data_IF_096271928564
#
_entry.id   IF_096271928564
#
_cell.length_a   1.000
_cell.length_b   1.000
_cell.length_c   1.000
_cell.angle_alpha   90.00
_cell.angle_beta   90.00
_cell.angle_gamma   90.00
#
_symmetry.space_group_name_H-M   'P 1'
#
loop_
_entity.id
_entity.type
_entity.pdbx_description
1 polymer ?
#
# COMPACT_ATOMS: atom_id res chain seq x y z
N UNK A 1 -8.47 3.62 8.08
CA UNK A 1 -7.18 3.85 8.59
C UNK A 1 -6.64 5.00 8.69
N UNK A 2 -5.20 5.59 9.26
CA UNK A 2 -5.14 6.92 9.17
C UNK A 2 -3.30 6.47 8.42
N UNK A 3 -3.13 7.42 7.78
CA UNK A 3 -2.19 7.49 6.79
C UNK A 3 -0.80 6.72 7.54
N UNK A 4 -0.40 7.05 8.79
CA UNK A 4 0.33 6.57 9.94
C UNK A 4 0.83 5.18 9.94
N UNK A 5 -0.67 4.29 9.57
CA UNK A 5 -1.13 3.26 9.92
C UNK A 5 -0.47 2.38 9.29
N UNK A 6 -1.03 3.07 7.83
CA UNK A 6 -0.78 2.59 6.55
C UNK A 6 0.88 2.47 6.65
N UNK A 7 1.79 3.72 6.47
CA UNK A 7 3.06 3.33 6.51
C UNK A 7 3.41 2.55 7.40
N UNK A 8 3.13 2.47 8.68
CA UNK A 8 3.73 1.51 9.38
C UNK A 8 3.34 0.09 8.88
N UNK A 9 2.55 -0.11 8.40
CA UNK A 9 2.22 -1.46 7.74
C UNK A 9 2.97 -2.22 6.58
N UNK A 10 3.08 -0.88 5.46
CA UNK A 10 3.98 -0.92 4.73
C UNK A 10 5.76 -1.28 5.05
N UNK A 11 5.90 -0.65 6.09
CA UNK A 11 7.01 -0.74 6.80
C UNK A 11 7.43 -2.02 7.39
N UNK A 12 6.79 -2.71 7.99
CA UNK A 12 6.63 -3.90 8.65
C UNK A 12 6.48 -5.11 7.97
N UNK A 13 5.97 -4.71 6.60
CA UNK A 13 6.41 -6.30 5.72
C UNK A 13 7.17 -5.90 4.79
N UNK A 14 7.44 -4.72 3.91
CA UNK A 14 8.53 -4.27 2.85
C UNK A 14 9.87 -3.83 3.99
N UNK A 15 11.12 -4.44 3.64
CA UNK A 15 12.28 -4.12 4.19
C UNK A 15 12.09 -2.37 3.54
N UNK A 16 12.17 -2.09 2.16
CA UNK A 16 12.06 -0.79 1.81
C UNK A 16 10.55 -0.31 0.96
N UNK A 17 10.22 -0.31 2.15
CA UNK A 17 8.81 0.82 2.14
C UNK A 17 8.54 1.63 1.66
N UNK A 18 9.20 2.98 1.10
CA UNK A 18 9.18 4.15 0.57
C UNK A 18 9.57 4.07 -0.83
N UNK A 19 10.43 3.07 -1.36
CA UNK A 19 10.82 3.18 -2.99
C UNK A 19 9.29 2.03 -3.10
N UNK A 20 8.99 1.17 -2.43
CA UNK A 20 7.87 0.13 -3.11
C UNK A 20 6.37 1.63 -2.92
N UNK A 21 6.05 2.88 -2.36
CA UNK A 21 5.08 2.98 -2.06
C UNK A 21 5.25 4.18 -3.35
N UNK A 22 6.32 4.59 -3.88
CA UNK A 22 6.60 5.13 -4.98
C UNK A 22 6.88 4.61 -6.45
N UNK A 23 7.09 3.59 -6.67
CA UNK A 23 7.87 2.49 -7.71
C UNK A 23 6.77 1.41 -8.12
N UNK A 24 5.77 1.13 -7.08
CA UNK A 24 4.68 0.16 -7.47
C UNK A 24 3.84 0.29 -7.56
N UNK A 25 3.25 -0.01 -9.23
CA UNK A 25 2.17 0.40 -9.30
C UNK A 25 0.63 -0.38 -9.24
N UNK A 26 -0.06 0.40 -8.68
CA UNK A 26 -0.89 -1.35 -8.53
C UNK A 26 -2.68 -0.63 -9.15
N UNK A 27 -2.31 -2.21 -10.11
CA UNK A 27 -3.75 -1.88 -11.11
C UNK A 27 -5.00 -1.70 -9.94
N UNK A 28 -5.32 -2.13 -9.25
CA UNK A 28 -6.49 -2.27 -7.79
C UNK A 28 -6.82 -0.62 -7.65
N UNK A 29 -5.42 -0.21 -7.72
CA UNK A 29 -5.61 2.07 -7.55
C UNK A 29 -6.29 2.76 -8.88
N UNK A 30 -6.62 1.91 -9.93
CA UNK A 30 -6.73 2.56 -10.98
C UNK A 30 -5.17 2.85 -11.37
N UNK A 31 -4.25 1.82 -12.21
CA UNK A 31 -2.70 2.02 -12.15
C UNK A 31 -1.83 3.16 -11.74
N UNK A 32 -2.04 3.25 -10.10
CA UNK A 32 -1.36 4.29 -9.53
C UNK A 32 -0.66 3.47 -8.22
N UNK A 33 0.47 4.27 -8.03
CA UNK A 33 1.34 4.24 -6.88
C UNK A 33 0.77 3.94 -5.47
N UNK A 34 1.06 3.79 -4.45
CA UNK A 34 0.56 4.02 -3.35
C UNK A 34 0.86 5.28 -3.02
N UNK A 35 1.82 6.06 -3.40
CA UNK A 35 1.65 7.72 -2.58
C UNK A 35 0.84 8.24 -3.84
N UNK A 36 1.22 8.35 -5.09
CA UNK A 36 -0.12 9.11 -5.74
C UNK A 36 -1.44 9.00 -5.86
N UNK A 37 -1.94 7.73 -4.98
CA UNK A 37 -3.39 7.26 -4.35
C UNK A 37 -3.29 7.85 -2.88
N UNK A 38 -2.37 8.12 -2.34
CA UNK A 38 -2.40 9.31 -0.87
C UNK A 38 -2.83 10.59 -1.51
N UNK A 39 -1.87 11.04 -2.62
CA UNK A 39 -1.74 12.19 -2.87
C UNK A 39 -3.34 12.43 -3.80
N UNK A 40 -3.85 11.98 -3.95
CA UNK A 40 -5.30 11.97 -4.87
C UNK A 40 -6.58 12.28 -3.70
N UNK A 41 -5.69 11.57 -2.60
CA UNK A 41 -7.23 11.39 -1.29
C UNK A 41 -7.72 10.07 -1.31
N UNK A 42 -6.87 9.20 -1.86
CA UNK A 42 -7.71 8.03 -1.34
C UNK A 42 -7.82 6.94 -0.20
N UNK A 43 -8.62 6.56 0.05
CA UNK A 43 -8.74 6.12 1.84
C UNK A 43 -7.36 5.25 2.06
N UNK A 44 -7.03 5.48 2.94
CA UNK A 44 -5.41 4.40 3.05
C UNK A 44 -5.93 3.37 3.26
N UNK A 45 -7.25 2.94 3.84
CA UNK A 45 -7.87 1.15 3.90
C UNK A 45 -8.27 0.94 2.87
N UNK A 46 -8.35 1.48 2.17
CA UNK A 46 -8.61 0.56 0.23
C UNK A 46 -7.15 0.68 -0.39
N UNK A 47 -6.17 1.50 -0.13
CA UNK A 47 -4.54 1.67 -0.64
C UNK A 47 -4.24 0.08 -0.22
N UNK A 48 -4.52 -0.36 1.40
CA UNK A 48 -4.09 -0.95 1.95
C UNK A 48 -4.52 -2.11 1.55
N UNK A 49 -5.81 -2.63 0.87
CA UNK A 49 -6.78 -3.94 0.46
C UNK A 49 -5.82 -4.16 -1.04
N UNK A 50 -5.88 -3.08 -1.81
CA UNK A 50 -5.09 -2.69 -2.73
C UNK A 50 -3.42 -3.42 -2.87
N UNK A 51 -3.01 -3.10 -1.78
CA UNK A 51 -1.60 -3.27 -1.58
C UNK A 51 -1.76 -5.12 -1.43
N UNK A 52 -2.61 -5.86 -0.39
CA UNK A 52 -3.18 -6.88 -0.09
C UNK A 52 -3.37 -8.00 -1.34
N UNK A 53 -4.24 -7.61 -2.24
CA UNK A 53 -4.43 -7.89 -3.28
C UNK A 53 -3.17 -8.55 -4.48
N UNK A 54 -2.36 -7.63 -4.79
CA UNK A 54 -1.30 -7.44 -5.52
C UNK A 54 0.23 -8.10 -5.14
N UNK A 55 0.16 -8.55 -3.66
CA UNK A 55 0.92 -8.97 -3.51
C UNK A 55 -0.40 -10.76 -2.50
N UNK A 56 -0.51 -11.75 -3.10
CA UNK A 56 -1.24 -12.57 -2.77
C UNK A 56 -0.64 -13.42 -1.71
N UNK A 57 0.95 -13.70 -2.01
CA UNK A 57 1.42 -13.82 -1.05
C UNK A 57 2.13 -13.79 0.25
N UNK A 58 1.38 -12.31 0.44
CA UNK A 58 1.68 -11.70 1.84
C UNK A 58 0.98 -12.45 2.68
N UNK A 59 1.98 -12.87 4.17
CA UNK A 59 1.29 -13.57 5.11
C UNK A 59 0.04 -13.10 5.93
N UNK A 60 -0.53 -13.75 6.44
CA UNK A 60 -2.14 -13.42 7.27
C UNK A 60 -1.91 -12.17 8.20
N UNK A 61 -0.96 -12.42 9.04
CA UNK A 61 0.42 -11.92 9.95
C UNK A 61 0.26 -10.52 9.40
N UNK A 62 0.40 -10.00 8.13
CA UNK A 62 0.28 -8.63 7.67
C UNK A 62 -0.69 -8.03 7.22
N UNK A 63 -1.32 -8.74 6.64
CA UNK A 63 -3.21 -8.45 6.15
C UNK A 63 -3.89 -8.05 7.34
#
# INVERSE_FOLDING_TARGET
>A
MRITELRSRLSDYFSDSDTYSRDIVHAELGGKTVNEALDRGDEPGDIWKAVIRHNPEMPEKFK
#
